data_IF_284769922984
#
_entry.id   IF_284769922984
#
_cell.length_a   1.000
_cell.length_b   1.000
_cell.length_c   1.000
_cell.angle_alpha   90.00
_cell.angle_beta   90.00
_cell.angle_gamma   90.00
#
_symmetry.space_group_name_H-M   'P 1'
#
loop_
_entity.id
_entity.type
_entity.pdbx_description
1 polymer ?
#
# COMPACT_ATOMS: atom_id res chain seq x y z
N UNK A 1 32.32 12.24 13.97
CA UNK A 1 31.52 12.35 12.39
C UNK A 1 31.33 11.10 12.50
N UNK A 2 29.73 10.68 12.05
CA UNK A 2 29.20 9.68 12.56
C UNK A 2 29.60 8.15 11.93
N UNK A 3 29.56 7.51 12.08
CA UNK A 3 31.13 6.13 12.13
C UNK A 3 29.86 5.08 11.20
N UNK A 4 28.89 5.30 11.04
CA UNK A 4 27.89 4.50 10.23
C UNK A 4 27.29 5.05 9.56
N UNK A 5 26.95 4.25 7.94
CA UNK A 5 26.01 4.66 7.09
C UNK A 5 24.68 4.63 7.36
N UNK A 6 24.22 4.15 8.37
CA UNK A 6 22.46 4.56 8.75
C UNK A 6 22.10 5.67 9.05
N UNK A 7 22.60 6.62 10.05
CA UNK A 7 22.28 7.93 10.17
C UNK A 7 23.09 8.79 9.41
N UNK A 8 23.37 8.44 8.43
CA UNK A 8 24.16 9.78 7.45
C UNK A 8 23.10 8.96 6.06
N UNK A 9 22.32 7.84 6.05
CA UNK A 9 21.67 7.69 4.88
C UNK A 9 20.20 7.88 5.70
N UNK A 10 20.03 8.04 6.89
CA UNK A 10 18.60 8.18 7.51
C UNK A 10 18.47 9.90 7.10
N UNK A 11 19.28 10.58 7.91
CA UNK A 11 19.08 12.50 7.21
C UNK A 11 19.07 12.60 5.97
N UNK A 12 19.59 11.92 5.11
CA UNK A 12 19.83 12.40 3.51
C UNK A 12 18.66 12.18 3.36
N UNK A 13 17.68 11.37 3.43
CA UNK A 13 16.95 10.59 2.88
C UNK A 13 15.42 9.94 3.05
N UNK A 14 16.01 9.37 3.97
CA UNK A 14 14.75 8.57 5.29
C UNK A 14 13.90 9.74 5.73
N UNK A 15 14.80 10.77 6.60
CA UNK A 15 14.24 11.84 7.39
C UNK A 15 12.91 12.12 6.73
N UNK A 16 13.08 12.71 5.33
CA UNK A 16 12.18 13.43 4.65
C UNK A 16 10.81 13.22 4.82
N UNK A 17 10.76 11.67 4.87
CA UNK A 17 9.58 11.03 4.63
C UNK A 17 8.85 10.34 6.53
N UNK A 18 10.23 10.23 7.14
CA UNK A 18 9.45 9.81 8.33
C UNK A 18 9.33 10.77 9.63
N UNK A 19 8.29 10.65 9.94
CA UNK A 19 7.17 12.12 10.38
C UNK A 19 7.61 12.10 11.88
N UNK A 20 7.49 13.07 12.69
CA UNK A 20 7.50 13.22 13.71
C UNK A 20 5.69 14.31 14.51
N UNK A 21 5.48 14.52 15.83
CA UNK A 21 4.08 15.08 15.75
C UNK A 21 4.00 16.49 15.12
N UNK A 22 5.13 17.31 15.15
CA UNK A 22 5.41 18.56 14.88
C UNK A 22 4.60 18.41 12.64
N UNK A 23 5.32 17.06 12.08
CA UNK A 23 5.35 17.12 10.77
C UNK A 23 3.35 17.21 10.28
N UNK A 24 2.49 16.52 11.16
CA UNK A 24 1.14 16.40 11.14
C UNK A 24 0.48 17.71 11.80
N UNK A 25 0.95 18.02 13.29
CA UNK A 25 -0.32 18.97 14.02
C UNK A 25 0.67 20.29 13.41
N UNK A 26 1.60 20.49 13.68
CA UNK A 26 2.15 22.15 13.41
C UNK A 26 2.67 22.75 11.85
N UNK A 27 3.19 21.95 11.60
CA UNK A 27 3.85 21.91 9.66
C UNK A 27 3.85 21.24 8.71
N UNK A 28 3.91 20.90 7.74
CA UNK A 28 4.07 20.78 6.51
C UNK A 28 4.73 19.49 6.30
N UNK A 29 5.02 18.35 6.06
CA UNK A 29 6.19 17.89 5.74
C UNK A 29 7.60 18.62 4.81
N UNK A 30 8.45 18.23 4.88
CA UNK A 30 9.36 18.28 4.26
C UNK A 30 9.88 18.04 2.96
N UNK A 31 9.28 17.00 2.37
CA UNK A 31 8.96 16.24 1.61
C UNK A 31 7.91 17.27 0.49
N UNK A 32 7.31 17.96 1.01
CA UNK A 32 5.97 18.48 0.47
C UNK A 32 5.88 20.02 0.86
N UNK A 33 7.44 20.72 0.82
CA UNK A 33 7.93 21.59 0.67
C UNK A 33 8.00 22.53 1.70
N UNK A 34 7.47 21.85 3.15
CA UNK A 34 7.50 23.02 4.34
C UNK A 34 6.26 23.97 4.22
N UNK A 35 6.39 24.52 5.62
CA UNK A 35 5.39 25.47 6.08
C UNK A 35 4.21 25.24 7.13
N UNK A 36 4.24 26.65 7.47
CA UNK A 36 3.35 26.41 9.00
C UNK A 36 1.60 26.01 8.71
N UNK A 37 1.41 24.95 9.63
CA UNK A 37 -0.04 25.04 9.15
C UNK A 37 -0.88 26.27 9.38
N UNK A 38 -0.62 26.69 10.56
CA UNK A 38 -1.26 28.03 11.16
C UNK A 38 -0.47 28.36 12.49
N UNK A 39 0.59 29.28 11.48
CA UNK A 39 1.46 29.63 12.57
C UNK A 39 2.16 28.66 13.63
N UNK A 40 2.79 28.57 14.35
CA UNK A 40 2.98 27.65 15.45
C UNK A 40 1.97 27.14 16.41
N UNK A 41 0.81 27.14 16.19
CA UNK A 41 -0.41 26.53 16.69
C UNK A 41 -0.67 25.34 16.39
N UNK A 42 -0.59 24.66 17.45
CA UNK A 42 -0.51 22.94 17.29
C UNK A 42 -2.29 22.59 16.40
N UNK A 43 -2.51 21.94 15.60
CA UNK A 43 -3.36 21.59 15.36
C UNK A 43 -4.04 20.55 15.60
N UNK A 44 -5.31 20.51 16.51
CA UNK A 44 -5.84 18.88 16.73
C UNK A 44 -6.15 17.96 15.91
N UNK A 45 -6.69 18.76 14.40
CA UNK A 45 -6.90 17.70 13.45
C UNK A 45 -5.93 17.94 12.48
N UNK A 46 -4.88 17.71 12.05
CA UNK A 46 -4.77 18.65 10.88
C UNK A 46 -5.19 18.45 9.65
N UNK A 47 -5.19 19.12 9.09
CA UNK A 47 -5.51 19.79 7.23
C UNK A 47 -5.14 18.38 6.57
N UNK A 48 -5.91 17.47 5.93
CA UNK A 48 -5.89 16.10 5.08
C UNK A 48 -4.69 16.28 4.08
N UNK A 49 -5.29 17.42 3.06
CA UNK A 49 -4.87 17.87 2.47
C UNK A 49 -2.93 18.49 2.00
N UNK A 50 -2.59 19.04 3.19
CA UNK A 50 -1.46 19.49 3.39
C UNK A 50 -0.09 18.33 4.34
N UNK A 51 -1.03 17.61 4.97
CA UNK A 51 -0.36 16.40 5.71
C UNK A 51 -0.39 15.00 5.03
N UNK A 52 -1.64 14.00 5.74
CA UNK A 52 -1.79 13.07 4.90
C UNK A 52 -1.08 12.80 3.35
N UNK A 53 -1.94 14.03 2.57
CA UNK A 53 -1.70 13.16 0.72
C UNK A 53 -0.27 14.37 0.57
N UNK A 54 0.76 15.25 1.34
CA UNK A 54 2.20 15.30 1.48
C UNK A 54 2.45 14.07 1.46
N UNK A 55 2.31 12.89 2.24
CA UNK A 55 3.34 11.58 2.51
C UNK A 55 2.70 10.47 1.29
N UNK A 56 1.14 10.16 1.60
CA UNK A 56 0.62 9.48 0.91
C UNK A 56 0.09 9.41 -0.70
N UNK A 57 0.09 10.72 -0.91
CA UNK A 57 -0.33 11.47 -2.21
C UNK A 57 -0.83 10.88 -3.58
N UNK A 58 -0.22 10.31 -4.39
CA UNK A 58 -0.62 9.98 -5.80
C UNK A 58 -0.85 8.71 -5.55
N UNK A 59 -0.24 7.94 -4.92
CA UNK A 59 -0.17 6.23 -4.20
C UNK A 59 -1.74 5.90 -3.70
N UNK A 60 -2.27 6.76 -2.42
CA UNK A 60 -3.59 6.47 -2.02
C UNK A 60 -4.37 8.04 -1.94
N UNK A 61 -4.28 9.10 -1.97
CA UNK A 61 -4.86 10.24 -1.78
C UNK A 61 -5.46 10.19 -3.43
N UNK A 62 -4.23 9.62 -4.05
CA UNK A 62 -4.98 9.70 -5.89
C UNK A 62 -5.85 8.80 -6.31
N UNK A 63 -5.69 7.77 -5.64
CA UNK A 63 -7.12 6.52 -5.76
C UNK A 63 -7.74 7.08 -4.99
N UNK A 64 -8.11 7.50 -3.62
CA UNK A 64 -9.41 8.20 -2.96
C UNK A 64 -9.83 9.26 -4.06
N UNK A 65 -8.95 10.19 -4.53
CA UNK A 65 -9.94 11.37 -5.07
C UNK A 65 -10.49 11.48 -6.16
N UNK A 66 -10.30 10.00 -6.99
CA UNK A 66 -10.30 9.58 -8.53
C UNK A 66 -9.40 10.30 -9.27
N UNK A 67 -7.56 10.71 -8.68
CA UNK A 67 -7.32 11.29 -9.73
C UNK A 67 -6.32 10.30 -10.47
N UNK A 68 -6.14 8.95 -9.77
CA UNK A 68 -5.08 8.11 -10.24
C UNK A 68 -6.16 6.86 -9.82
N UNK A 69 -6.40 6.02 -11.25
CA UNK A 69 -7.33 4.82 -11.76
C UNK A 69 -8.57 5.43 -12.09
N UNK A 70 -9.60 4.12 -12.06
CA UNK A 70 -10.90 4.41 -12.94
C UNK A 70 -11.48 5.37 -12.09
N UNK A 71 -11.85 5.51 -10.83
CA UNK A 71 -12.74 6.37 -10.17
C UNK A 71 -12.12 6.68 -8.87
N UNK A 72 -13.44 7.81 -8.08
CA UNK A 72 -13.02 7.74 -6.88
C UNK A 72 -13.83 7.12 -5.59
N UNK A 73 -13.00 6.98 -4.60
CA UNK A 73 -13.96 6.20 -3.64
C UNK A 73 -15.24 6.78 -3.20
N UNK A 74 -16.34 5.90 -2.97
CA UNK A 74 -17.68 6.06 -2.83
C UNK A 74 -17.98 7.19 -1.56
N UNK A 75 -16.64 6.72 -0.62
CA UNK A 75 -16.37 7.70 1.10
C UNK A 75 -16.37 9.28 0.11
N UNK A 76 -14.82 8.91 -0.71
CA UNK A 76 -14.49 10.51 -0.56
C UNK A 76 -16.02 11.07 -1.60
N UNK A 77 -16.12 10.65 -2.48
CA UNK A 77 -17.00 11.54 -3.85
C UNK A 77 -18.62 11.69 -3.12
N UNK A 78 -19.59 11.13 -2.59
CA UNK A 78 -20.56 11.36 -2.11
C UNK A 78 -20.44 11.47 -0.51
N UNK A 79 -19.68 11.12 -0.11
CA UNK A 79 -19.95 11.29 1.52
C UNK A 79 -19.18 12.41 1.97
N UNK A 80 -17.93 13.15 1.14
CA UNK A 80 -17.26 13.64 1.49
C UNK A 80 -16.19 13.33 2.95
N UNK A 81 -16.21 12.05 3.43
CA UNK A 81 -15.15 11.64 4.24
C UNK A 81 -13.11 11.96 4.08
N UNK A 82 -13.26 11.95 5.09
CA UNK A 82 -11.36 12.51 5.42
C UNK A 82 -11.02 11.29 5.87
N UNK A 83 -9.14 11.28 5.87
CA UNK A 83 -8.72 10.32 6.03
C UNK A 83 -8.93 9.72 7.92
N UNK A 84 -9.29 11.04 8.78
CA UNK A 84 -9.51 10.57 9.99
C UNK A 84 -11.11 10.48 10.47
N UNK A 85 -11.74 10.18 9.55
CA UNK A 85 -12.90 9.13 9.71
C UNK A 85 -13.22 7.67 9.58
N UNK A 86 -12.14 7.25 8.97
CA UNK A 86 -11.73 6.09 9.03
C UNK A 86 -10.60 5.60 9.77
N UNK A 87 -9.16 6.26 10.01
CA UNK A 87 -8.33 6.13 10.64
C UNK A 87 -8.15 6.96 12.40
N UNK A 88 -8.29 6.21 12.74
CA UNK A 88 -8.83 7.09 14.39
C UNK A 88 -7.30 7.32 14.75
N UNK A 89 -7.40 8.19 15.93
CA UNK A 89 -6.44 9.08 16.46
C UNK A 89 -5.22 7.68 17.41
N UNK A 90 -5.89 6.73 18.17
CA UNK A 90 -5.06 5.35 18.56
C UNK A 90 -4.30 4.55 17.29
N UNK A 91 -4.97 4.61 16.06
CA UNK A 91 -4.68 3.22 14.99
C UNK A 91 -3.21 4.35 14.77
N UNK A 92 -3.35 6.15 14.66
CA UNK A 92 -2.20 6.71 13.95
C UNK A 92 -1.50 6.79 15.18
N UNK A 93 -1.04 6.82 16.99
CA UNK A 93 -0.30 7.23 17.54
C UNK A 93 0.27 6.27 17.84
N UNK A 94 -0.27 5.19 18.32
CA UNK A 94 0.29 3.99 18.92
C UNK A 94 0.72 2.62 17.69
N UNK A 95 2.09 3.42 17.48
CA UNK A 95 3.04 2.32 17.06
C UNK A 95 3.39 1.40 18.06
N UNK A 96 3.29 0.04 18.28
CA UNK A 96 3.78 -1.36 18.88
C UNK A 96 5.07 -1.15 18.09
N UNK A 97 6.54 -0.61 18.30
CA UNK A 97 7.57 -0.32 18.02
C UNK A 97 8.34 -2.44 18.05
N UNK A 98 7.93 -2.72 18.97
CA UNK A 98 8.60 -4.36 19.05
C UNK A 98 8.36 -5.58 18.51
N UNK A 99 7.13 -4.86 17.61
CA UNK A 99 6.07 -6.41 16.71
C UNK A 99 5.93 -5.60 15.77
N UNK A 100 6.07 -4.41 15.27
CA UNK A 100 5.36 -3.80 14.45
C UNK A 100 5.75 -4.31 12.89
N UNK A 101 5.21 -5.12 12.15
CA UNK A 101 4.84 -5.70 10.83
C UNK A 101 3.25 -4.72 10.34
N UNK A 102 3.57 -3.70 8.94
CA UNK A 102 2.64 -3.49 8.37
C UNK A 102 0.92 -3.62 8.60
N UNK A 103 0.60 -4.88 8.29
CA UNK A 103 -0.22 -5.59 8.72
C UNK A 103 -0.86 -6.68 9.66
N UNK A 104 0.22 -6.32 10.73
CA UNK A 104 0.05 -7.58 11.78
C UNK A 104 -0.53 -7.06 13.11
N UNK A 105 -0.51 -5.73 13.43
CA UNK A 105 -0.77 -5.32 15.02
C UNK A 105 -1.72 -4.45 15.60
N UNK A 106 -1.90 -3.83 14.25
CA UNK A 106 -2.49 -2.23 14.53
C UNK A 106 -4.01 -2.45 14.39
N UNK A 107 -5.26 -2.68 14.93
CA UNK A 107 -6.36 -2.11 14.75
C UNK A 107 -6.42 -1.34 13.12
N UNK A 108 -6.96 -1.94 12.49
CA UNK A 108 -6.96 -0.97 10.58
C UNK A 108 -8.93 -0.52 10.63
N UNK A 109 -8.58 0.44 9.93
CA UNK A 109 -10.58 0.60 9.87
C UNK A 109 -11.16 -0.91 9.21
N UNK A 110 -12.36 -1.22 9.82
CA UNK A 110 -13.30 -2.15 9.02
C UNK A 110 -14.50 -1.35 8.30
N UNK A 111 -14.90 -1.64 7.22
CA UNK A 111 -15.43 -1.63 7.07
C UNK A 111 -17.11 -2.00 7.84
N UNK A 112 -16.89 -2.98 8.40
CA UNK A 112 -18.11 -3.64 9.28
C UNK A 112 -17.95 -2.23 11.16
N UNK A 113 -17.33 -1.98 10.95
CA UNK A 113 -17.80 -0.62 11.92
C UNK A 113 -18.48 0.56 11.73
N UNK A 114 -18.97 0.67 10.10
CA UNK A 114 -19.81 1.39 9.78
C UNK A 114 -21.08 0.49 9.08
N UNK A 115 -20.36 -0.07 8.62
CA UNK A 115 -21.84 -1.43 7.91
C UNK A 115 -21.40 -2.61 8.52
N UNK A 116 -22.56 -2.59 10.06
CA UNK A 116 -22.71 -3.99 10.71
C UNK A 116 -23.49 -4.71 9.94
N UNK A 117 -24.28 -4.64 9.27
CA UNK A 117 -25.56 -4.97 8.38
C UNK A 117 -24.95 -5.86 7.14
N UNK A 118 -23.14 -5.33 6.63
CA UNK A 118 -22.81 -6.21 5.59
C UNK A 118 -21.96 -7.05 6.48
N UNK A 119 -21.70 -8.06 7.54
CA UNK A 119 -21.07 -9.02 7.66
C UNK A 119 -22.21 -10.13 7.86
N UNK A 120 -21.13 -10.94 8.00
CA UNK A 120 -21.57 -12.09 7.13
C UNK A 120 -22.90 -12.73 8.36
N UNK A 121 -23.87 -13.62 8.24
CA UNK A 121 -24.62 -13.68 8.89
C UNK A 121 -26.04 -12.73 9.17
N UNK A 122 -25.77 -11.57 9.44
CA UNK A 122 -26.76 -10.62 9.81
C UNK A 122 -26.96 -9.31 7.93
N UNK A 123 -26.49 -9.58 7.05
CA UNK A 123 -26.63 -8.99 5.64
C UNK A 123 -27.77 -9.60 4.88
N UNK A 124 -28.60 -8.65 4.61
CA UNK A 124 -29.90 -9.20 3.98
C UNK A 124 -29.04 -8.88 2.59
N UNK A 125 -28.10 -8.66 1.89
CA UNK A 125 -27.39 -9.06 0.45
C UNK A 125 -27.28 -10.50 0.26
N UNK A 126 -27.39 -11.36 -0.45
CA UNK A 126 -27.26 -12.53 -0.70
C UNK A 126 -25.37 -12.85 -0.85
N UNK A 127 -25.10 -11.82 -1.79
CA UNK A 127 -23.36 -11.82 -2.08
C UNK A 127 -23.12 -11.86 -0.89
N UNK A 128 -22.97 -10.91 0.02
CA UNK A 128 -22.33 -11.26 1.39
C UNK A 128 -22.21 -12.43 2.24
N UNK A 129 -23.22 -13.17 1.85
CA UNK A 129 -23.26 -14.49 2.21
C UNK A 129 -22.98 -16.03 1.57
N UNK A 130 -22.43 -15.27 0.12
CA UNK A 130 -21.95 -16.14 -0.85
C UNK A 130 -20.93 -17.38 -0.74
N UNK A 131 -20.14 -16.58 0.17
CA UNK A 131 -18.60 -17.27 0.78
C UNK A 131 -18.91 -17.55 2.02
N UNK A 132 -17.90 -18.93 2.15
CA UNK A 132 -17.65 -18.63 3.91
C UNK A 132 -17.63 -17.68 4.57
N UNK A 133 -17.96 -17.38 5.69
CA UNK A 133 -16.66 -16.03 6.29
C UNK A 133 -15.43 -16.28 6.26
N UNK A 134 -14.48 -15.31 6.04
CA UNK A 134 -13.20 -15.35 6.15
C UNK A 134 -12.66 -15.55 4.70
N UNK A 135 -13.21 -15.78 4.04
CA UNK A 135 -13.23 -16.25 2.50
C UNK A 135 -12.34 -15.21 1.88
N UNK A 136 -13.32 -13.92 1.51
CA UNK A 136 -12.51 -12.90 0.30
C UNK A 136 -12.61 -11.72 1.99
N UNK A 137 -11.48 -11.02 1.42
CA UNK A 137 -11.20 -9.37 1.99
C UNK A 137 -12.61 -8.50 1.19
N UNK A 138 -13.44 -7.57 1.70
CA UNK A 138 -14.42 -7.17 1.11
C UNK A 138 -13.82 -6.16 -0.27
N UNK A 139 -12.60 -5.64 -0.08
CA UNK A 139 -12.20 -4.68 -1.46
C UNK A 139 -12.06 -5.86 -2.62
N UNK A 140 -12.40 -7.06 -2.43
CA UNK A 140 -12.16 -8.02 -3.70
C UNK A 140 -13.99 -7.87 -4.29
N UNK A 141 -14.13 -7.62 -3.40
CA UNK A 141 -15.98 -7.13 -4.56
C UNK A 141 -16.06 -5.70 -4.47
N UNK A 142 -15.70 -4.69 -3.64
CA UNK A 142 -15.94 -3.33 -3.56
C UNK A 142 -15.19 -2.61 -4.45
N UNK A 143 -13.51 -3.25 -4.56
CA UNK A 143 -12.48 -2.15 -4.99
C UNK A 143 -12.55 -1.72 -6.83
N UNK A 144 -12.75 -1.03 -7.73
CA UNK A 144 -11.99 -1.04 -8.67
C UNK A 144 -10.37 -1.28 -8.94
N UNK A 145 -9.78 -1.37 -10.23
CA UNK A 145 -8.59 -1.58 -11.06
C UNK A 145 -7.50 -0.50 -10.05
N UNK A 146 -6.62 -0.55 -9.51
CA UNK A 146 -5.83 -0.03 -8.81
C UNK A 146 -4.19 0.25 -9.64
N UNK A 147 -3.71 0.87 -9.13
CA UNK A 147 -2.29 1.90 -8.98
C UNK A 147 -0.80 0.45 -9.04
N UNK A 148 -0.06 -0.05 -9.34
CA UNK A 148 0.69 -1.08 -9.18
C UNK A 148 2.09 -0.17 -9.08
N UNK A 149 3.00 -0.42 -8.10
CA UNK A 149 4.14 0.32 -7.90
C UNK A 149 5.48 -0.40 -8.22
N UNK A 150 5.13 -0.91 -9.05
CA UNK A 150 5.89 -2.26 -9.90
C UNK A 150 7.16 -1.55 -10.78
N UNK A 151 8.14 -1.30 -11.12
CA UNK A 151 9.21 -0.95 -11.57
C UNK A 151 9.26 0.62 -11.09
N UNK A 152 8.37 1.20 -10.00
CA UNK A 152 8.64 2.66 -10.06
C UNK A 152 9.50 2.91 -8.76
N UNK A 153 11.09 2.59 -8.88
CA UNK A 153 11.91 2.97 -8.07
C UNK A 153 12.84 4.36 -7.61
N UNK A 154 12.43 4.83 -6.49
CA UNK A 154 13.04 6.24 -6.27
C UNK A 154 14.14 6.02 -5.87
N UNK A 155 15.55 6.16 -7.02
CA UNK A 155 17.04 6.98 -6.66
C UNK A 155 17.33 7.94 -6.27
N UNK A 156 18.03 7.89 -5.32
CA UNK A 156 18.78 9.14 -5.48
C UNK A 156 19.93 9.12 -6.49
N UNK A 157 20.25 9.84 -7.50
CA UNK A 157 21.05 10.37 -8.60
C UNK A 157 22.77 11.15 -7.42
N UNK A 158 23.32 10.14 -6.62
CA UNK A 158 24.39 10.71 -5.92
C UNK A 158 25.44 11.18 -6.42
N UNK A 159 25.64 10.99 -8.00
CA UNK A 159 26.33 11.56 -8.31
C UNK A 159 26.41 13.66 -8.78
N UNK A 160 24.97 13.80 -9.02
CA UNK A 160 24.66 15.05 -8.16
C UNK A 160 23.92 15.55 -7.21
N UNK A 161 24.68 15.68 -5.77
CA UNK A 161 23.90 15.63 -4.64
C UNK A 161 22.79 16.74 -4.69
N UNK A 162 21.44 15.80 -4.47
CA UNK A 162 20.64 16.95 -4.55
C UNK A 162 19.50 16.15 -5.42
N UNK A 163 19.77 15.78 -6.57
CA UNK A 163 18.87 15.48 -7.54
C UNK A 163 18.40 13.78 -6.98
N UNK A 164 16.91 14.16 -6.25
CA UNK A 164 16.31 12.48 -6.29
C UNK A 164 15.57 12.96 -7.89
N UNK A 165 16.24 11.54 -8.36
CA UNK A 165 15.39 10.98 -9.62
C UNK A 165 14.36 9.99 -8.99
N UNK A 166 13.12 10.17 -8.97
CA UNK A 166 11.53 9.72 -8.77
C UNK A 166 11.18 8.68 -10.42
N UNK A 167 12.28 7.72 -10.99
CA UNK A 167 11.74 6.54 -11.82
C UNK A 167 10.41 6.43 -12.01
N UNK A 168 9.49 7.00 -12.54
CA UNK A 168 8.05 6.92 -12.50
C UNK A 168 8.34 6.05 -13.80
N UNK A 169 8.43 4.87 -14.04
CA UNK A 169 7.76 3.86 -15.47
C UNK A 169 6.95 4.93 -15.83
N UNK A 170 7.55 4.91 -17.69
CA UNK A 170 7.11 5.38 -18.60
C UNK A 170 5.17 4.54 -18.78
N UNK A 171 5.16 3.19 -18.82
CA UNK A 171 3.86 2.50 -18.38
C UNK A 171 3.69 2.09 -16.79
N UNK A 172 2.45 3.29 -15.81
CA UNK A 172 1.82 2.51 -14.83
C UNK A 172 1.43 1.54 -14.74
N UNK A 173 1.69 0.34 -13.87
CA UNK A 173 0.37 -1.03 -13.97
C UNK A 173 -0.60 -0.74 -13.23
N UNK A 174 -1.71 -0.23 -14.25
CA UNK A 174 -3.07 -0.96 -13.29
C UNK A 174 -3.37 -2.20 -13.50
N UNK A 175 -3.55 -2.74 -12.12
CA UNK A 175 -4.36 -3.66 -12.36
C UNK A 175 -5.12 -4.46 -11.41
N UNK A 176 -5.91 -5.48 -11.59
CA UNK A 176 -6.68 -5.74 -9.79
C UNK A 176 -6.60 -7.24 -9.90
N UNK A 177 -5.69 -7.93 -8.84
CA UNK A 177 -5.11 -8.99 -8.94
C UNK A 177 -5.90 -9.09 -7.15
N UNK A 178 -6.43 -10.82 -7.37
CA UNK A 178 -6.96 -11.31 -6.40
C UNK A 178 -5.45 -12.38 -5.54
N UNK A 179 -4.84 -12.70 -4.32
CA UNK A 179 -4.00 -13.24 -4.47
C UNK A 179 -4.23 -13.48 -2.79
N UNK A 180 -3.61 -15.01 -2.82
CA UNK A 180 -3.38 -15.53 -1.48
C UNK A 180 -2.95 -14.56 0.21
N UNK A 181 -3.59 -14.70 0.65
CA UNK A 181 -3.44 -14.29 2.00
C UNK A 181 -2.31 -14.92 2.88
N UNK A 182 -1.08 -14.78 2.79
CA UNK A 182 0.09 -15.60 3.37
C UNK A 182 0.13 -14.45 5.16
N UNK A 183 -0.53 -13.59 5.36
CA UNK A 183 -0.38 -12.69 6.44
C UNK A 183 -1.39 -12.59 6.96
N UNK A 184 -2.24 -14.09 7.26
CA UNK A 184 -3.62 -14.19 7.99
C UNK A 184 -3.47 -13.69 9.84
N UNK A 185 -3.89 -12.62 10.52
CA UNK A 185 -4.42 -12.57 11.22
C UNK A 185 -5.55 -12.02 12.15
N UNK A 186 -5.88 -11.79 13.00
CA UNK A 186 -7.26 -11.28 13.38
C UNK A 186 -7.77 -9.91 13.15
N UNK A 187 -6.76 -8.81 12.80
CA UNK A 187 -6.71 -7.80 12.25
C UNK A 187 -6.76 -8.12 10.71
N UNK A 188 -6.56 -9.11 9.69
CA UNK A 188 -6.76 -9.85 8.12
C UNK A 188 -6.92 -10.92 8.59
N UNK A 189 -8.44 -11.08 8.44
CA UNK A 189 -8.64 -12.92 8.67
C UNK A 189 -8.86 -13.04 7.48
N UNK A 190 -8.68 -12.77 6.19
CA UNK A 190 -9.39 -13.31 5.07
C UNK A 190 -8.11 -14.12 4.19
N UNK A 191 -8.68 -15.24 3.72
CA UNK A 191 -8.07 -16.05 2.61
C UNK A 191 -7.52 -15.61 1.66
N UNK A 192 -8.27 -14.63 1.06
CA UNK A 192 -7.81 -14.05 -0.13
C UNK A 192 -8.24 -12.81 -0.26
N UNK A 193 -7.12 -12.31 -0.28
CA UNK A 193 -7.24 -10.89 -0.64
C UNK A 193 -6.97 -9.68 -2.19
N UNK A 194 -7.42 -8.20 -2.24
CA UNK A 194 -6.10 -8.18 -3.35
C UNK A 194 -4.82 -7.69 -2.91
N UNK A 195 -4.26 -8.12 -4.11
CA UNK A 195 -2.66 -7.83 -3.84
C UNK A 195 -2.08 -7.07 -4.94
N UNK A 196 -1.04 -5.75 -4.43
CA UNK A 196 -0.03 -4.71 -4.99
C UNK A 196 1.22 -5.65 -5.39
N UNK A 197 1.54 -5.10 -6.18
CA UNK A 197 3.03 -5.27 -6.77
C UNK A 197 3.94 -4.40 -6.12
N UNK A 198 4.46 -4.54 -5.19
CA UNK A 198 5.48 -3.21 -4.56
C UNK A 198 7.00 -2.84 -5.63
N UNK A 199 7.49 -2.17 -5.33
CA UNK A 199 8.61 -1.30 -5.89
C UNK A 199 9.57 -1.82 -5.51
N UNK A 200 9.67 -3.03 -4.60
CA UNK A 200 11.37 -2.90 -3.98
C UNK A 200 12.03 -4.21 -4.94
N UNK A 201 13.04 -4.46 -5.35
CA UNK A 201 13.97 -5.22 -6.46
C UNK A 201 15.54 -5.31 -5.53
N UNK A 202 15.82 -6.21 -6.45
CA UNK A 202 17.34 -6.74 -5.99
C UNK A 202 18.44 -5.82 -5.50
N UNK A 203 18.33 -4.43 -6.56
CA UNK A 203 19.08 -3.56 -6.69
C UNK A 203 18.73 -2.28 -6.24
N UNK A 204 17.78 -1.98 -5.19
CA UNK A 204 16.89 -1.03 -4.62
C UNK A 204 17.67 -0.57 -3.80
N UNK A 205 18.63 -0.87 -3.25
CA UNK A 205 19.57 0.00 -2.55
C UNK A 205 20.68 0.48 -3.24
N UNK A 206 21.10 -0.10 -4.06
CA UNK A 206 22.10 0.28 -5.01
C UNK A 206 22.82 1.84 -4.82
N UNK A 207 21.73 2.88 -4.36
CA UNK A 207 22.54 3.73 -4.59
C UNK A 207 23.37 4.20 -2.80
N UNK A 208 22.70 3.65 -1.98
CA UNK A 208 23.69 2.94 -0.56
C UNK A 208 24.79 3.00 -1.11
N UNK A 209 25.30 2.11 -2.09
CA UNK A 209 26.52 1.30 -2.29
C UNK A 209 27.64 2.51 -2.36
N UNK A 210 26.96 3.28 -3.24
CA UNK A 210 27.60 4.56 -3.97
C UNK A 210 28.21 5.99 -2.50
N UNK A 211 26.91 5.93 -1.69
CA UNK A 211 27.03 6.82 -0.60
C UNK A 211 27.84 5.90 0.72
N UNK A 212 28.40 4.49 0.60
CA UNK A 212 29.63 3.67 1.01
C UNK A 212 30.85 4.47 0.62
N UNK A 213 30.87 4.38 -0.60
CA UNK A 213 31.91 5.00 -0.95
C UNK A 213 32.45 6.19 -1.04
N UNK A 214 31.53 7.08 -1.38
CA UNK A 214 32.25 8.40 -0.42
C UNK A 214 32.37 8.98 1.08
N UNK A 215 31.27 7.70 1.72
CA UNK A 215 32.07 8.02 3.47
C UNK A 215 33.40 7.44 3.68
N UNK A 216 33.28 6.38 3.00
CA UNK A 216 34.58 5.33 3.47
C UNK A 216 35.83 4.97 2.92
N UNK A 217 35.54 5.97 1.27
CA UNK A 217 36.63 5.33 0.52
C UNK A 217 36.47 4.30 -0.26
N UNK A 218 35.83 3.49 0.21
CA UNK A 218 35.67 1.85 -0.15
C UNK A 218 34.04 1.51 -0.95
N UNK A 219 33.94 0.83 -2.36
CA UNK A 219 32.24 0.51 -2.18
C UNK A 219 31.93 -0.50 -1.77
N UNK A 220 30.61 -0.33 -1.46
CA UNK A 220 29.85 -1.33 -0.73
C UNK A 220 29.36 -2.74 -1.47
N UNK A 221 29.04 -3.58 -0.52
CA UNK A 221 28.62 -4.92 -1.33
C UNK A 221 27.86 -4.66 -2.60
N UNK A 222 27.82 -5.48 -3.44
CA UNK A 222 27.12 -5.36 -4.83
C UNK A 222 25.71 -5.55 -4.88
N UNK A 223 25.35 -6.74 -3.86
CA UNK A 223 24.13 -6.73 -3.57
C UNK A 223 23.87 -6.47 -1.50
N UNK A 224 22.67 -5.38 -1.68
CA UNK A 224 22.92 -4.34 -0.44
C UNK A 224 21.54 -5.87 -0.08
N UNK A 225 20.33 -6.41 -0.47
CA UNK A 225 19.51 -7.12 -0.18
C UNK A 225 19.87 -8.53 -0.24
N UNK A 226 20.47 -9.27 0.56
CA UNK A 226 20.98 -10.82 0.53
C UNK A 226 20.18 -11.63 0.23
N UNK A 227 18.79 -11.53 0.82
CA UNK A 227 17.38 -12.37 1.05
C UNK A 227 16.50 -11.94 -0.01
N UNK A 228 16.76 -11.11 -0.55
CA UNK A 228 15.57 -10.56 -1.61
C UNK A 228 14.65 -12.04 -2.04
N UNK A 229 14.48 -13.15 -1.91
CA UNK A 229 14.31 -14.01 -2.12
C UNK A 229 13.08 -14.69 -0.87
N UNK A 230 13.12 -13.93 -0.15
CA UNK A 230 12.72 -14.32 1.01
C UNK A 230 11.15 -13.94 1.39
N UNK A 231 11.60 -12.80 1.01
CA UNK A 231 9.51 -12.11 1.42
C UNK A 231 9.29 -11.76 -0.08
N UNK A 232 7.70 -11.40 -0.18
CA UNK A 232 7.20 -11.63 -1.65
C UNK A 232 7.06 -9.98 -1.93
N UNK A 233 7.45 -9.49 -3.35
CA UNK A 233 6.97 -8.20 -4.21
C UNK A 233 4.95 -7.95 -3.94
N UNK A 234 4.61 -9.19 -4.20
CA UNK A 234 3.10 -8.97 -4.05
C UNK A 234 2.67 -9.12 -2.70
N UNK A 235 2.04 -8.06 -2.59
CA UNK A 235 1.35 -8.23 -0.95
C UNK A 235 -0.10 -7.49 -0.77
N UNK A 236 -0.81 -8.12 0.39
CA UNK A 236 -2.11 -7.33 0.57
C UNK A 236 -2.26 -6.37 0.31
N UNK A 237 -3.42 -5.47 -0.12
CA UNK A 237 -3.12 -4.54 -0.99
C UNK A 237 -4.20 -3.80 -0.15
N UNK A 238 -3.77 -2.36 0.20
CA UNK A 238 -4.91 -0.92 1.25
C UNK A 238 -5.12 -0.07 0.25
N UNK A 239 -6.47 -0.66 -0.79
CA UNK A 239 -6.53 -0.36 -1.99
C UNK A 239 -7.83 1.42 -1.12
N UNK A 240 -7.67 2.23 -2.30
CA UNK A 240 -8.60 3.66 -1.44
C UNK A 240 -9.76 4.03 -2.69
N UNK A 241 -10.49 3.02 -3.60
CA UNK A 241 -11.28 3.05 -4.43
C UNK A 241 -12.52 2.76 -4.24
N UNK A 242 -12.99 2.22 -3.58
CA UNK A 242 -13.89 1.57 -2.70
C UNK A 242 -15.38 1.87 -3.49
N UNK A 243 -16.21 0.96 -3.86
CA UNK A 243 -17.73 1.47 -4.89
C UNK A 243 -18.56 0.09 -3.95
N UNK A 244 -19.80 1.00 -4.08
CA UNK A 244 -20.65 0.25 -3.67
C UNK A 244 -20.86 -0.72 -4.80
N UNK A 245 -21.33 -0.39 -6.03
CA UNK A 245 -21.17 -1.44 -7.45
C UNK A 245 -19.83 -1.40 -8.13
N UNK A 246 -19.75 -2.73 -8.53
CA UNK A 246 -18.31 -2.75 -9.09
C UNK A 246 -18.96 -4.10 -10.35
N UNK A 247 -17.44 -4.41 -11.27
CA UNK A 247 -18.15 -5.38 -12.45
C UNK A 247 -17.92 -6.76 -11.22
N UNK A 248 -17.20 -6.61 -10.09
CA UNK A 248 -16.68 -8.17 -9.55
C UNK A 248 -18.00 -8.02 -8.78
N UNK A 249 -18.78 -7.34 -8.10
CA UNK A 249 -19.99 -7.43 -6.81
C UNK A 249 -21.30 -7.89 -8.21
N UNK A 250 -21.16 -7.85 -9.66
CA UNK A 250 -22.40 -7.88 -10.38
C UNK A 250 -22.80 -9.13 -10.69
N UNK A 251 -22.07 -10.03 -10.46
CA UNK A 251 -22.52 -11.78 -10.46
C UNK A 251 -21.51 -12.75 -10.34
N UNK A 252 -21.68 -13.46 -9.44
CA UNK A 252 -20.85 -14.74 -9.75
C UNK A 252 -19.86 -15.25 -10.51
N UNK A 253 -20.16 -15.02 -11.57
CA UNK A 253 -19.41 -15.57 -13.00
C UNK A 253 -18.73 -13.76 -13.71
N UNK A 254 -18.97 -13.01 -12.74
CA UNK A 254 -17.64 -11.85 -13.11
C UNK A 254 -16.69 -11.59 -12.23
N UNK A 255 -16.25 -12.75 -11.65
CA UNK A 255 -15.53 -13.57 -11.26
C UNK A 255 -14.92 -15.11 -11.33
N UNK A 256 -15.96 -15.95 -11.30
CA UNK A 256 -15.61 -17.54 -11.29
C UNK A 256 -15.33 -17.47 -12.95
N UNK A 257 -14.32 -17.85 -13.59
CA UNK A 257 -14.02 -18.38 -15.06
C UNK A 257 -13.22 -16.89 -15.67
N UNK A 258 -12.82 -16.05 -14.96
CA UNK A 258 -12.64 -14.99 -14.87
C UNK A 258 -10.78 -15.10 -14.38
N UNK A 259 -9.64 -15.76 -15.67
CA UNK A 259 -8.46 -15.89 -14.67
C UNK A 259 -7.86 -14.40 -14.59
N UNK A 260 -7.55 -13.59 -15.88
CA UNK A 260 -7.11 -12.23 -15.52
C UNK A 260 -7.21 -11.65 -13.83
N UNK A 261 -8.21 -11.80 -13.47
CA UNK A 261 -8.68 -11.76 -12.10
C UNK A 261 -7.65 -11.85 -10.90
N UNK A 262 -7.20 -13.04 -10.89
CA UNK A 262 -6.50 -13.53 -10.39
C UNK A 262 -5.20 -13.75 -10.27
N UNK A 263 -3.79 -13.86 -9.26
CA UNK A 263 -2.78 -13.74 -9.36
C UNK A 263 -2.51 -15.61 -9.67
N UNK A 264 -1.58 -15.26 -11.00
CA UNK A 264 -1.15 -16.40 -11.56
C UNK A 264 0.13 -16.50 -11.86
N UNK A 265 1.06 -17.70 -12.24
CA UNK A 265 2.18 -17.54 -12.27
C UNK A 265 2.59 -16.66 -13.58
N UNK A 266 1.72 -16.57 -14.69
CA UNK A 266 1.97 -15.89 -15.69
C UNK A 266 1.72 -14.50 -15.78
N UNK A 267 1.59 -14.06 -14.41
CA UNK A 267 1.81 -12.39 -14.19
C UNK A 267 2.85 -12.04 -13.57
N UNK A 268 4.05 -13.05 -12.69
CA UNK A 268 5.12 -13.30 -12.28
C UNK A 268 6.06 -12.71 -13.25
N UNK A 269 7.15 -11.96 -12.85
CA UNK A 269 8.43 -11.06 -13.87
C UNK A 269 9.52 -12.36 -13.39
N UNK A 270 10.87 -12.89 -14.22
CA UNK A 270 11.56 -13.38 -14.09
C UNK A 270 12.72 -12.47 -12.62
N UNK A 271 12.55 -10.87 -12.46
CA UNK A 271 13.15 -10.27 -11.63
C UNK A 271 12.17 -10.29 -9.84
N UNK A 272 11.25 -11.53 -10.03
CA UNK A 272 9.91 -11.33 -8.65
C UNK A 272 10.88 -12.35 -7.92
N UNK A 273 10.95 -11.83 -6.33
CA UNK A 273 11.12 -13.11 -5.56
C UNK A 273 10.59 -14.48 -5.45
N UNK A 274 11.41 -15.36 -5.43
CA UNK A 274 10.78 -16.88 -4.97
C UNK A 274 9.45 -17.10 -4.54
N UNK A 275 9.73 -16.64 -3.10
CA UNK A 275 8.48 -15.92 -2.55
C UNK A 275 7.17 -15.68 -2.82
N UNK A 276 6.93 -15.30 -3.77
CA UNK A 276 5.64 -15.19 -4.54
C UNK A 276 5.06 -15.76 -5.57
N UNK A 277 5.76 -17.22 -5.27
CA UNK A 277 4.73 -18.54 -5.14
C UNK A 277 4.01 -18.39 -4.13
N UNK A 278 4.14 -18.66 -3.06
CA UNK A 278 2.99 -18.61 -1.93
C UNK A 278 1.48 -17.93 -2.10
N UNK A 279 1.74 -16.84 -3.04
CA UNK A 279 0.42 -15.66 -3.53
C UNK A 279 -0.22 -16.27 -4.35
N UNK A 280 0.46 -17.25 -5.46
CA UNK A 280 -0.52 -16.98 -6.72
C UNK A 280 -1.29 -18.38 -6.48
N UNK A 281 -2.11 -18.41 -7.38
CA UNK A 281 -3.11 -19.46 -7.72
C UNK A 281 -2.91 -20.72 -8.68
N UNK A 282 -2.62 -21.61 -8.22
CA UNK A 282 -2.19 -22.78 -9.12
C UNK A 282 -3.32 -23.47 -9.87
N UNK A 283 -5.21 -23.21 -9.48
CA UNK A 283 -6.16 -23.54 -9.75
C UNK A 283 -7.42 -22.42 -9.51
N UNK A 284 -7.61 -21.73 -10.27
CA UNK A 284 -9.15 -21.16 -10.05
C UNK A 284 -10.31 -21.22 -10.23
N UNK A 285 -11.37 -20.71 -9.40
CA UNK A 285 -12.39 -20.64 -9.64
C UNK A 285 -13.09 -21.16 -10.80
N UNK A 286 -13.98 -22.09 -11.20
CA UNK A 286 -13.98 -22.55 -12.75
C UNK A 286 -15.62 -21.68 -12.74
N UNK A 287 -16.14 -21.25 -13.63
CA UNK A 287 -17.78 -20.80 -14.01
C UNK A 287 -18.73 -21.44 -13.29
N UNK A 288 -19.46 -20.50 -13.13
CA UNK A 288 -20.84 -21.21 -12.54
C UNK A 288 -21.82 -21.46 -13.27
N UNK A 289 -22.22 -23.19 -13.20
CA UNK A 289 -23.74 -23.62 -14.17
C UNK A 289 -24.52 -23.03 -12.58
N UNK A 290 -25.72 -22.45 -13.53
CA UNK A 290 -26.72 -22.24 -12.99
C UNK A 290 -27.80 -23.43 -13.00
#
# INVERSE_FOLDING_TARGET
MEETLLPAAWKLDCAECHTSCGSCHVAWPEVAKGGLLDRHLFQKTPPMEKTCYACHGSRFAGEYMGLLGKTADVHYEKVQMVCVDCHKGDQLHNTKPETSKRYYDTETSRCEGCHPDSKAGSSKTAMHKAHPEGTLGCAVCHANEYFNCTNCHVSLDIKEAGKIKVIFPSDPLFTFKIGKNIDITPNNPYKYNLVRHSPMKKDSLASLRSFQDVLTGKPGPEDLISNYDALPTWNSASVHNIQRHTKQNSSCNACHGHKELFLTKDDLVPEDPKANQKIIFDKIPGKIKK
#
